data_IF_625147070984
#
_entry.id   IF_625147070984
#
_cell.length_a   1.000
_cell.length_b   1.000
_cell.length_c   1.000
_cell.angle_alpha   90.00
_cell.angle_beta   90.00
_cell.angle_gamma   90.00
#
_symmetry.space_group_name_H-M   'P 1'
#
loop_
_entity.id
_entity.type
_entity.pdbx_description
1 polymer ?
#
# COMPACT_ATOMS: atom_id res chain seq x y z
N UNK A 1 -38.98 41.67 -4.89
CA UNK A 1 -37.23 41.71 -6.15
C UNK A 1 -36.07 40.60 -5.21
N UNK A 2 -36.03 39.56 -6.50
CA UNK A 2 -35.08 38.86 -5.50
C UNK A 2 -34.00 39.02 -5.22
N UNK A 3 -33.68 38.29 -4.49
CA UNK A 3 -31.80 38.34 -3.84
C UNK A 3 -31.47 37.20 -2.63
N UNK A 4 -32.52 35.92 -2.91
CA UNK A 4 -31.89 34.70 -2.67
C UNK A 4 -31.47 34.04 -3.16
N UNK A 5 -30.00 33.72 -3.27
CA UNK A 5 -29.05 33.02 -3.21
C UNK A 5 -27.46 33.02 -3.68
N UNK A 6 -26.83 32.87 -2.21
CA UNK A 6 -25.59 32.73 -1.92
C UNK A 6 -25.53 31.31 -1.30
N UNK A 7 -26.38 29.91 -1.17
CA UNK A 7 -25.93 29.12 -0.54
C UNK A 7 -24.72 28.73 -0.25
N UNK A 8 -24.19 29.32 0.61
CA UNK A 8 -22.44 28.84 0.89
C UNK A 8 -22.54 27.74 1.06
N UNK A 9 -22.46 26.39 0.03
CA UNK A 9 -22.23 24.82 0.05
C UNK A 9 -21.12 24.39 0.27
N UNK A 10 -19.81 25.51 1.18
CA UNK A 10 -18.42 24.71 1.33
C UNK A 10 -18.36 24.02 2.71
N UNK A 11 -18.94 23.91 3.59
CA UNK A 11 -19.05 23.44 4.75
C UNK A 11 -19.18 21.75 5.15
N UNK A 12 -19.13 20.58 4.39
CA UNK A 12 -18.99 19.00 4.93
C UNK A 12 -18.24 18.69 3.96
N UNK A 13 -16.72 18.65 3.03
CA UNK A 13 -15.61 17.91 2.65
C UNK A 13 -14.75 18.07 3.20
N UNK A 14 -14.38 19.45 3.76
CA UNK A 14 -12.61 19.40 4.48
C UNK A 14 -11.64 18.53 4.80
N UNK A 15 -12.72 17.56 5.96
CA UNK A 15 -11.91 16.72 6.40
C UNK A 15 -11.67 15.56 5.69
N UNK A 16 -12.17 15.03 4.27
CA UNK A 16 -11.72 13.98 3.84
C UNK A 16 -10.87 14.42 3.10
N UNK A 17 -10.73 15.84 2.36
CA UNK A 17 -9.83 15.75 1.51
C UNK A 17 -8.31 15.56 1.30
N UNK A 18 -8.10 16.52 2.59
CA UNK A 18 -6.78 16.38 3.30
C UNK A 18 -6.33 15.04 3.68
N UNK A 19 -7.09 14.36 4.16
CA UNK A 19 -6.39 13.01 4.22
C UNK A 19 -6.04 12.14 3.15
N UNK A 20 -7.16 12.11 1.34
CA UNK A 20 -6.84 11.46 0.28
C UNK A 20 -5.44 12.07 0.37
N UNK A 21 -5.11 13.14 -0.27
CA UNK A 21 -4.38 14.04 -0.49
C UNK A 21 -2.55 13.57 0.46
N UNK A 22 -3.19 13.47 1.73
CA UNK A 22 -1.98 12.81 2.49
C UNK A 22 -1.42 11.61 1.67
N UNK A 23 -2.64 10.77 1.61
CA UNK A 23 -2.42 9.21 1.36
C UNK A 23 -1.90 9.33 -0.04
N UNK A 24 -2.53 10.52 -0.83
CA UNK A 24 -1.64 10.42 -2.38
C UNK A 24 -0.17 10.88 -2.54
N UNK A 25 -0.07 11.50 -1.57
CA UNK A 25 1.77 12.18 -1.35
C UNK A 25 2.59 10.84 -0.91
N UNK A 26 1.99 10.40 -0.12
CA UNK A 26 3.01 9.38 0.63
C UNK A 26 2.96 8.30 -0.79
N UNK A 27 2.20 7.72 -0.85
CA UNK A 27 2.07 6.85 -2.09
C UNK A 27 2.50 6.75 -3.30
N UNK A 28 2.57 8.13 -3.62
CA UNK A 28 4.38 8.90 -4.71
C UNK A 28 5.17 8.79 -4.35
N UNK A 29 5.42 9.14 -3.29
CA UNK A 29 6.90 9.13 -2.59
C UNK A 29 7.46 7.83 -2.17
N UNK A 30 6.13 6.59 -1.56
CA UNK A 30 6.82 5.37 -1.78
C UNK A 30 6.88 4.89 -3.57
N UNK A 31 6.31 5.33 -4.58
CA UNK A 31 6.90 5.06 -5.86
C UNK A 31 7.91 5.52 -6.25
N UNK A 32 8.61 6.88 -5.91
CA UNK A 32 9.49 7.42 -6.32
C UNK A 32 10.73 6.69 -5.76
N UNK A 33 10.87 6.17 -4.61
CA UNK A 33 11.42 5.08 -3.62
C UNK A 33 11.86 4.20 -4.03
N UNK A 34 10.91 3.03 -4.90
CA UNK A 34 10.93 2.06 -5.60
C UNK A 34 11.06 2.40 -6.81
N UNK A 35 11.12 3.37 -7.70
CA UNK A 35 11.69 3.61 -8.95
C UNK A 35 13.29 3.34 -9.01
N UNK A 36 13.60 4.52 -7.63
CA UNK A 36 14.84 4.65 -7.30
C UNK A 36 15.62 3.39 -7.07
N UNK A 37 15.44 2.72 -6.10
CA UNK A 37 15.94 1.82 -6.16
C UNK A 37 16.14 0.78 -7.00
N UNK A 38 14.58 0.76 -7.57
CA UNK A 38 15.14 -0.18 -9.82
C UNK A 38 16.51 0.33 -10.20
N UNK A 39 16.66 2.13 -10.00
CA UNK A 39 17.90 2.35 -10.48
C UNK A 39 19.19 1.63 -10.20
N UNK A 40 19.22 1.39 -8.70
CA UNK A 40 20.37 0.98 -8.13
C UNK A 40 20.43 -0.18 -8.76
N UNK A 41 20.99 -0.31 -9.76
CA UNK A 41 21.88 -1.76 -9.87
C UNK A 41 22.44 -2.64 -8.72
N UNK A 42 21.38 -3.47 -7.50
CA UNK A 42 21.60 -4.35 -6.56
C UNK A 42 21.47 -5.13 -7.25
N UNK A 43 21.70 -6.37 -6.62
CA UNK A 43 21.66 -8.01 -6.71
C UNK A 43 20.49 -7.72 -6.92
N UNK A 44 20.08 -8.72 -8.01
CA UNK A 44 19.07 -8.69 -8.43
C UNK A 44 17.47 -9.61 -7.10
N UNK A 45 18.37 -10.75 -6.64
CA UNK A 45 17.86 -10.74 -5.01
C UNK A 45 17.49 -9.84 -3.88
N UNK A 46 18.35 -8.89 -3.94
CA UNK A 46 17.72 -8.16 -2.56
C UNK A 46 16.86 -7.01 -3.60
N UNK A 47 17.40 -6.48 -4.79
CA UNK A 47 16.07 -5.74 -5.52
C UNK A 47 14.63 -6.50 -5.45
N UNK A 48 14.38 -7.61 -5.92
CA UNK A 48 12.92 -8.14 -6.27
C UNK A 48 12.24 -7.94 -4.65
N UNK A 49 13.05 -8.26 -3.19
CA UNK A 49 12.73 -8.64 -2.28
C UNK A 49 12.43 -7.07 -1.94
N UNK A 50 13.50 -5.75 -2.13
CA UNK A 50 12.74 -4.92 -1.62
C UNK A 50 12.07 -3.99 -2.09
N UNK A 51 11.08 -4.06 -4.03
CA UNK A 51 10.46 -3.98 -4.39
C UNK A 51 9.12 -4.39 -4.43
N UNK A 52 9.31 -6.31 -3.56
CA UNK A 52 7.67 -6.73 -3.04
C UNK A 52 7.48 -6.50 -2.09
N UNK A 53 8.72 -5.86 -1.34
CA UNK A 53 8.25 -5.40 0.39
C UNK A 53 7.74 -3.77 0.20
N UNK A 54 8.42 -3.09 -0.59
CA UNK A 54 7.72 -1.34 -0.94
C UNK A 54 6.22 -1.78 -1.32
N UNK A 55 5.71 -2.68 -2.25
CA UNK A 55 4.84 -3.04 -2.80
C UNK A 55 3.52 -3.36 -2.12
N UNK A 56 4.06 -4.42 -1.02
CA UNK A 56 3.03 -4.53 0.19
C UNK A 56 3.04 -3.47 0.96
N UNK A 57 4.22 -2.39 1.23
CA UNK A 57 4.01 -1.41 2.52
C UNK A 57 2.74 -0.57 1.68
N UNK A 58 3.10 -0.42 0.24
CA UNK A 58 1.64 0.10 0.16
C UNK A 58 0.30 -0.14 -0.04
N UNK A 59 0.19 -1.40 -0.19
CA UNK A 59 -0.93 -2.05 -0.40
C UNK A 59 -1.70 -1.94 0.82
N UNK A 60 -0.92 -2.46 2.34
CA UNK A 60 -0.95 -1.94 3.17
C UNK A 60 -1.82 -0.65 3.58
N UNK A 61 -1.16 0.16 3.54
CA UNK A 61 -1.50 1.61 3.34
C UNK A 61 -2.41 2.15 3.19
N UNK A 62 -2.85 1.58 1.66
CA UNK A 62 -4.28 1.78 0.70
C UNK A 62 -5.01 1.04 1.46
N UNK A 63 -5.40 -0.06 1.87
CA UNK A 63 -6.12 -0.68 2.44
C UNK A 63 -6.57 -0.21 3.68
N UNK A 64 -5.90 0.55 4.81
CA UNK A 64 -5.57 0.98 5.97
C UNK A 64 -6.19 2.57 5.81
N UNK A 65 -6.08 2.97 4.79
CA UNK A 65 -6.85 4.32 4.46
C UNK A 65 -7.87 4.58 3.68
N UNK A 66 -7.89 3.54 2.61
CA UNK A 66 -9.12 3.82 1.54
C UNK A 66 -10.07 3.31 1.85
N UNK A 67 -10.44 1.84 3.33
CA UNK A 67 -10.93 1.10 3.38
C UNK A 67 -11.47 2.02 4.87
N UNK A 68 -11.20 2.65 5.47
CA UNK A 68 -11.16 2.99 6.66
C UNK A 68 -11.49 4.83 6.87
N UNK A 69 -12.85 5.11 6.20
CA UNK A 69 -13.92 6.17 6.28
C UNK A 69 -14.64 5.54 7.68
N UNK A 70 -13.81 5.80 9.05
CA UNK A 70 -13.82 6.64 10.29
C UNK A 70 -15.17 5.95 10.42
N UNK A 71 -15.96 4.87 11.11
CA UNK A 71 -16.40 5.46 12.55
C UNK A 71 -16.64 3.74 12.82
N UNK A 72 -16.86 2.55 12.54
CA UNK A 72 -17.77 1.59 13.67
C UNK A 72 -17.00 0.60 13.75
N UNK A 73 -15.64 0.15 13.12
CA UNK A 73 -15.39 -1.67 12.91
C UNK A 73 -14.03 -1.43 13.53
N UNK A 74 -13.98 -2.04 14.85
CA UNK A 74 -12.67 -2.69 15.84
C UNK A 74 -12.72 -3.83 15.43
N UNK A 75 -13.92 -4.54 14.64
CA UNK A 75 -14.19 -6.51 14.40
C UNK A 75 -13.40 -6.24 12.85
N UNK A 76 -13.54 -5.28 12.00
CA UNK A 76 -12.91 -5.50 10.64
C UNK A 76 -11.57 -5.30 10.48
N UNK A 77 -10.67 -4.33 11.55
CA UNK A 77 -9.54 -3.95 11.65
C UNK A 77 -8.56 -5.64 11.96
N UNK A 78 -9.31 -6.54 13.18
CA UNK A 78 -8.66 -7.23 13.68
C UNK A 78 -8.84 -8.46 12.58
N UNK A 79 -10.15 -8.74 11.82
CA UNK A 79 -9.95 -9.85 10.70
C UNK A 79 -9.15 -9.18 9.22
N UNK A 80 -9.08 -8.38 9.28
CA UNK A 80 -8.52 -8.07 7.69
C UNK A 80 -7.01 -7.83 7.83
N UNK A 81 -6.39 -6.95 9.43
CA UNK A 81 -4.86 -6.61 9.68
C UNK A 81 -4.08 -8.65 9.61
N UNK A 82 -4.61 -9.72 10.04
CA UNK A 82 -3.88 -10.81 10.47
C UNK A 82 -3.89 -11.56 9.00
N UNK A 83 -5.23 -11.51 8.16
CA UNK A 83 -5.26 -11.52 6.63
C UNK A 83 -4.51 -11.30 5.91
N UNK A 84 -4.04 -9.87 5.70
CA UNK A 84 -2.85 -9.17 4.92
C UNK A 84 -1.05 -9.11 5.59
N UNK A 85 -1.46 -9.33 6.94
CA UNK A 85 0.02 -9.70 6.98
C UNK A 85 0.24 -11.48 6.79
N UNK A 86 -1.09 -12.29 6.77
CA UNK A 86 -0.73 -13.84 6.48
C UNK A 86 -0.72 -13.89 5.09
N UNK A 87 -1.18 -13.42 3.92
CA UNK A 87 -0.90 -12.93 2.97
C UNK A 87 0.77 -12.12 2.89
N UNK A 88 1.05 -11.72 3.69
CA UNK A 88 2.71 -10.92 3.11
C UNK A 88 3.76 -12.47 3.56
N UNK A 89 3.25 -12.78 4.83
CA UNK A 89 3.92 -13.71 5.01
C UNK A 89 4.14 -15.06 4.01
N UNK A 90 3.08 -15.40 3.45
CA UNK A 90 2.87 -16.08 2.59
C UNK A 90 3.58 -15.99 1.28
N UNK A 91 3.73 -14.72 0.87
CA UNK A 91 4.36 -13.85 -0.55
C UNK A 91 6.04 -13.72 -0.15
N UNK A 92 6.51 -13.56 1.40
CA UNK A 92 8.17 -13.66 1.41
C UNK A 92 8.43 -15.23 2.15
N UNK A 93 7.59 -16.14 2.21
CA UNK A 93 8.06 -17.27 2.47
C UNK A 93 8.16 -18.15 0.54
N UNK A 94 7.11 -17.51 0.03
CA UNK A 94 7.18 -18.27 -1.41
C UNK A 94 8.02 -17.66 -2.26
N UNK A 95 8.53 -16.21 -1.99
CA UNK A 95 9.79 -15.80 -2.84
C UNK A 95 11.06 -16.81 -2.85
N UNK A 96 11.83 -16.75 -1.39
CA UNK A 96 12.86 -17.81 -1.88
C UNK A 96 12.66 -18.89 -1.89
N UNK A 97 11.65 -19.89 -1.46
CA UNK A 97 11.31 -21.47 -1.97
C UNK A 97 11.11 -21.77 -3.42
N UNK A 98 10.61 -20.81 -4.00
CA UNK A 98 10.96 -20.89 -5.57
C UNK A 98 11.83 -20.83 -6.18
N UNK A 99 13.25 -19.89 -5.48
CA UNK A 99 14.43 -20.24 -5.80
C UNK A 99 14.88 -21.75 -5.40
N UNK A 100 14.72 -21.96 -4.19
CA UNK A 100 15.33 -23.10 -3.47
C UNK A 100 15.10 -24.40 -4.93
N UNK A 101 13.51 -24.12 -5.14
CA UNK A 101 12.99 -25.00 -6.71
C UNK A 101 13.85 -25.02 -8.06
N UNK A 102 14.09 -23.81 -8.32
CA UNK A 102 15.44 -23.75 -9.28
C UNK A 102 16.27 -24.42 -9.28
N UNK A 103 16.78 -24.29 -8.20
CA UNK A 103 18.46 -24.80 -7.90
C UNK A 103 18.31 -25.94 -7.94
N UNK A 104 17.49 -27.01 -7.75
CA UNK A 104 17.55 -28.25 -7.94
C UNK A 104 16.93 -28.74 -9.17
N UNK A 105 16.44 -28.03 -10.21
CA UNK A 105 16.59 -28.11 -11.50
C UNK A 105 17.76 -28.40 -12.71
N UNK A 106 18.75 -27.59 -11.89
CA UNK A 106 20.25 -27.74 -13.11
C UNK A 106 21.18 -28.30 -12.15
N UNK A 107 21.29 -29.31 -11.38
CA UNK A 107 23.25 -30.00 -11.21
C UNK A 107 23.75 -29.83 -12.56
N UNK A 108 24.81 -29.06 -11.69
CA UNK A 108 26.19 -28.86 -12.72
C UNK A 108 27.01 -30.09 -13.01
#
# INVERSE_FOLDING_TARGET
MSGHSAHNEQGHSEGSTKLYLSVWIILLLLSGVEVYLGYIHLSLHLMLSLLMGLSLIKAGMIIAYFMHLRFETRSLILTLLPMWLIVTCLLFVFFPDSFRLAEFRFPK
#
